data_IF_219816962415
#
_entry.id   IF_219816962415
#
_cell.length_a   1.000
_cell.length_b   1.000
_cell.length_c   1.000
_cell.angle_alpha   90.00
_cell.angle_beta   90.00
_cell.angle_gamma   90.00
#
_symmetry.space_group_name_H-M   'P 1'
#
loop_
_entity.id
_entity.type
_entity.pdbx_description
1 polymer ?
#
# COMPACT_ATOMS: atom_id res chain seq x y z
N UNK A 1 -40.26 -17.74 -15.61
CA UNK A 1 -40.09 -16.45 -16.22
C UNK A 1 -39.05 -16.56 -17.67
N UNK A 2 -39.00 -15.88 -18.97
CA UNK A 2 -39.02 -16.27 -19.90
C UNK A 2 -37.91 -14.95 -19.91
N UNK A 3 -36.34 -15.24 -20.34
CA UNK A 3 -34.90 -14.51 -20.79
C UNK A 3 -35.82 -13.39 -21.03
N UNK A 4 -35.74 -12.51 -21.23
CA UNK A 4 -35.49 -10.80 -21.91
C UNK A 4 -34.60 -10.78 -23.34
N UNK A 5 -35.10 -10.44 -24.12
CA UNK A 5 -34.50 -10.53 -25.92
C UNK A 5 -33.32 -10.51 -26.06
N UNK A 6 -32.32 -9.30 -24.76
CA UNK A 6 -30.79 -9.24 -25.27
C UNK A 6 -30.18 -10.13 -24.87
N UNK A 7 -30.79 -11.01 -23.48
CA UNK A 7 -30.33 -12.35 -22.85
C UNK A 7 -30.50 -13.60 -23.79
N UNK A 8 -31.72 -13.58 -24.97
CA UNK A 8 -31.16 -14.76 -25.84
C UNK A 8 -30.36 -14.65 -27.11
N UNK A 9 -29.34 -13.83 -26.88
CA UNK A 9 -28.35 -13.47 -28.01
C UNK A 9 -27.48 -14.64 -27.79
N UNK A 10 -26.54 -15.09 -28.85
CA UNK A 10 -25.17 -15.51 -28.72
C UNK A 10 -24.74 -14.70 -28.29
N UNK A 11 -23.33 -15.50 -27.66
CA UNK A 11 -22.34 -14.45 -26.65
C UNK A 11 -21.13 -13.98 -27.91
N UNK A 12 -21.21 -14.04 -28.60
CA UNK A 12 -20.59 -12.71 -29.68
C UNK A 12 -21.04 -11.79 -29.69
N UNK A 13 -22.62 -11.83 -30.36
CA UNK A 13 -23.10 -10.34 -30.46
C UNK A 13 -23.29 -9.72 -28.90
N UNK A 14 -23.79 -10.07 -27.79
CA UNK A 14 -23.53 -10.05 -26.34
C UNK A 14 -21.95 -8.99 -26.29
N UNK A 15 -20.50 -9.89 -26.26
CA UNK A 15 -19.79 -9.76 -26.44
C UNK A 15 -19.50 -7.84 -27.37
N UNK A 16 -20.24 -8.10 -28.80
CA UNK A 16 -20.12 -7.03 -29.37
C UNK A 16 -20.90 -5.27 -28.86
N UNK A 17 -21.94 -5.79 -28.56
CA UNK A 17 -22.65 -5.06 -27.73
C UNK A 17 -22.13 -4.54 -26.75
N UNK A 18 -21.32 -5.17 -25.84
CA UNK A 18 -20.54 -5.12 -24.50
C UNK A 18 -19.42 -3.72 -24.77
N UNK A 19 -19.07 -3.72 -26.24
CA UNK A 19 -17.69 -3.13 -27.20
C UNK A 19 -18.35 -2.32 -26.77
N UNK A 20 -19.22 -2.00 -28.15
CA UNK A 20 -19.47 -1.15 -28.59
C UNK A 20 -20.62 -0.07 -28.15
N UNK A 21 -20.96 -0.47 -26.21
CA UNK A 21 -21.38 0.67 -25.20
C UNK A 21 -20.19 0.85 -24.25
N UNK A 22 -19.23 1.40 -25.04
CA UNK A 22 -17.55 1.43 -23.94
C UNK A 22 -17.69 1.06 -22.96
N UNK A 23 -17.93 -0.70 -23.11
CA UNK A 23 -17.46 -1.74 -21.41
C UNK A 23 -18.35 -1.19 -20.79
N UNK A 24 -19.61 -1.01 -20.61
CA UNK A 24 -20.30 0.10 -19.95
C UNK A 24 -20.46 -1.30 -18.42
N UNK A 25 -20.29 -0.97 -17.41
CA UNK A 25 -20.68 -2.32 -16.72
C UNK A 25 -21.66 -2.33 -15.92
N UNK A 26 -22.94 -1.38 -16.04
CA UNK A 26 -24.01 -1.39 -15.78
C UNK A 26 -24.82 -2.69 -16.44
N UNK A 27 -24.24 -2.76 -17.64
CA UNK A 27 -25.01 -4.26 -18.62
C UNK A 27 -24.49 -5.16 -17.73
N UNK A 28 -23.76 -5.77 -16.97
CA UNK A 28 -23.17 -6.83 -16.09
C UNK A 28 -24.32 -6.79 -14.86
N UNK A 29 -24.19 -5.57 -14.46
CA UNK A 29 -25.36 -5.67 -13.08
C UNK A 29 -26.97 -5.69 -13.48
N UNK A 30 -27.03 -5.22 -14.51
CA UNK A 30 -28.33 -5.40 -15.27
C UNK A 30 -29.18 -7.22 -15.20
N UNK A 31 -28.38 -8.12 -16.10
CA UNK A 31 -28.03 -9.08 -15.24
C UNK A 31 -26.96 -10.31 -15.06
N UNK A 32 -27.12 -11.35 -14.08
CA UNK A 32 -26.33 -12.27 -14.19
C UNK A 32 -26.14 -12.95 -15.03
N UNK A 33 -27.06 -13.57 -15.79
CA UNK A 33 -27.60 -14.25 -17.24
C UNK A 33 -25.97 -13.79 -18.25
N UNK A 34 -25.97 -12.11 -18.55
CA UNK A 34 -25.34 -11.49 -19.38
C UNK A 34 -24.10 -11.66 -18.75
N UNK A 35 -23.88 -11.14 -17.44
CA UNK A 35 -22.26 -11.33 -16.72
C UNK A 35 -22.03 -12.69 -16.39
N UNK A 36 -22.47 -13.95 -16.40
CA UNK A 36 -22.31 -15.02 -17.00
C UNK A 36 -21.68 -15.40 -18.60
N UNK A 37 -22.45 -15.05 -19.55
CA UNK A 37 -22.15 -14.87 -20.71
C UNK A 37 -20.88 -14.27 -21.34
N UNK A 38 -20.47 -12.98 -20.36
CA UNK A 38 -19.45 -11.48 -20.88
C UNK A 38 -18.36 -12.37 -19.58
N UNK A 39 -18.78 -13.30 -18.98
CA UNK A 39 -17.49 -13.24 -17.91
C UNK A 39 -15.92 -14.30 -19.03
N UNK A 40 -15.62 -14.09 -19.82
CA UNK A 40 -14.68 -14.86 -20.36
C UNK A 40 -12.83 -13.68 -20.43
N UNK A 41 -12.01 -14.54 -20.53
CA UNK A 41 -10.73 -13.63 -20.38
C UNK A 41 -10.96 -12.84 -21.43
N UNK A 42 -11.01 -12.89 -22.85
CA UNK A 42 -11.68 -11.67 -24.35
C UNK A 42 -11.97 -10.34 -23.24
N UNK A 43 -13.18 -10.95 -22.71
CA UNK A 43 -13.88 -9.10 -22.06
C UNK A 43 -12.86 -8.51 -20.95
N UNK A 44 -12.42 -9.65 -20.31
CA UNK A 44 -11.65 -9.23 -18.89
C UNK A 44 -10.41 -8.11 -19.54
N UNK A 45 -9.60 -8.42 -20.22
CA UNK A 45 -8.40 -7.82 -21.21
C UNK A 45 -8.95 -6.56 -21.88
N UNK A 46 -10.16 -6.87 -22.89
CA UNK A 46 -10.29 -5.58 -23.38
C UNK A 46 -11.23 -4.68 -21.93
N UNK A 47 -11.79 -4.96 -21.31
CA UNK A 47 -12.32 -4.18 -20.46
C UNK A 47 -11.16 -3.46 -19.62
N UNK A 48 -9.93 -4.23 -18.87
CA UNK A 48 -8.95 -3.74 -18.58
C UNK A 48 -8.23 -2.79 -19.38
N UNK A 49 -8.17 -3.00 -20.32
CA UNK A 49 -7.05 -1.90 -21.78
C UNK A 49 -7.79 -0.53 -21.67
N UNK A 50 -9.46 -1.03 -21.80
CA UNK A 50 -10.22 0.45 -21.87
C UNK A 50 -10.53 1.41 -20.29
N UNK A 51 -10.48 0.41 -18.98
CA UNK A 51 -10.57 1.49 -17.71
C UNK A 51 -8.91 1.92 -17.48
N UNK A 52 -8.05 1.03 -17.56
CA UNK A 52 -6.94 0.98 -16.81
C UNK A 52 -5.88 1.89 -17.54
N UNK A 53 -5.47 2.17 -18.69
CA UNK A 53 -4.75 2.34 -19.40
C UNK A 53 -4.91 3.84 -20.12
N UNK A 54 -5.98 4.56 -20.68
CA UNK A 54 -6.62 5.84 -21.09
C UNK A 54 -7.65 6.44 -19.99
N UNK A 55 -7.63 7.50 -19.88
CA UNK A 55 -8.72 8.39 -19.65
C UNK A 55 -9.92 8.65 -20.20
N UNK A 56 -11.23 7.89 -19.89
CA UNK A 56 -12.67 7.70 -20.68
C UNK A 56 -13.42 8.56 -19.54
N UNK A 57 -14.55 9.37 -20.53
CA UNK A 57 -15.49 9.85 -20.50
C UNK A 57 -15.57 10.68 -18.85
N UNK A 58 -16.11 10.71 -17.97
CA UNK A 58 -16.24 11.32 -16.62
C UNK A 58 -15.41 10.66 -15.65
N UNK A 59 -14.47 11.36 -15.32
CA UNK A 59 -13.54 10.78 -14.10
C UNK A 59 -14.53 10.23 -12.87
N UNK A 60 -15.34 10.67 -12.37
CA UNK A 60 -15.83 9.69 -11.43
C UNK A 60 -16.22 8.35 -12.04
N UNK A 61 -17.21 8.44 -12.86
CA UNK A 61 -17.77 7.20 -13.95
C UNK A 61 -16.76 6.18 -13.69
N UNK A 62 -15.49 6.54 -14.51
CA UNK A 62 -14.35 5.68 -14.79
C UNK A 62 -14.01 4.94 -13.41
N UNK A 63 -13.46 5.96 -11.98
CA UNK A 63 -13.27 5.76 -10.60
C UNK A 63 -13.98 4.60 -10.22
N UNK A 64 -15.14 4.27 -10.71
CA UNK A 64 -16.63 3.47 -9.58
C UNK A 64 -16.03 2.67 -10.75
N UNK A 65 -15.82 2.32 -11.86
CA UNK A 65 -15.63 1.33 -12.56
C UNK A 65 -14.13 0.49 -12.61
N UNK A 66 -13.32 1.16 -12.44
CA UNK A 66 -12.06 1.08 -11.85
C UNK A 66 -12.27 0.33 -10.42
N UNK A 67 -12.76 0.76 -9.92
CA UNK A 67 -12.91 -0.04 -8.22
C UNK A 67 -13.98 -1.04 -8.55
N UNK A 68 -15.02 -1.39 -9.32
CA UNK A 68 -15.58 -2.98 -9.81
C UNK A 68 -14.42 -3.60 -9.92
N UNK A 69 -13.67 -2.93 -10.70
CA UNK A 69 -13.01 -3.91 -11.58
C UNK A 69 -12.27 -4.91 -10.62
N UNK A 70 -11.46 -3.95 -10.10
CA UNK A 70 -10.31 -4.20 -8.90
C UNK A 70 -10.94 -5.15 -7.66
N UNK A 71 -12.70 -5.20 -7.10
CA UNK A 71 -12.88 -5.32 -6.54
C UNK A 71 -13.31 -6.99 -7.40
N UNK A 72 -13.71 -7.05 -8.28
CA UNK A 72 -14.31 -8.57 -9.08
C UNK A 72 -13.43 -9.63 -8.56
N UNK A 73 -13.78 -10.77 -8.68
CA UNK A 73 -13.50 -12.15 -8.48
C UNK A 73 -12.61 -12.73 -9.47
N UNK A 74 -12.84 -12.42 -10.50
CA UNK A 74 -11.83 -12.64 -11.58
C UNK A 74 -10.43 -11.82 -11.52
N UNK A 75 -10.36 -10.56 -10.61
CA UNK A 75 -9.23 -9.78 -10.94
C UNK A 75 -8.66 -10.24 -9.53
N UNK A 76 -7.49 -11.61 -9.97
CA UNK A 76 -6.56 -12.19 -9.11
C UNK A 76 -5.05 -11.19 -9.30
N UNK A 77 -3.85 -11.86 -8.57
CA UNK A 77 -2.41 -11.23 -8.95
C UNK A 77 -2.34 -11.88 -10.19
N UNK A 78 -2.13 -12.85 -10.41
CA UNK A 78 -1.89 -14.05 -11.77
C UNK A 78 -2.31 -13.26 -12.81
N UNK A 79 -4.00 -13.08 -12.63
CA UNK A 79 -4.37 -12.39 -14.27
C UNK A 79 -3.97 -10.80 -14.44
N UNK A 80 -3.68 -9.99 -13.29
CA UNK A 80 -3.44 -8.95 -12.98
C UNK A 80 -2.13 -8.58 -13.95
N UNK A 81 -0.78 -9.61 -13.74
CA UNK A 81 0.27 -9.88 -14.26
C UNK A 81 0.43 -9.81 -15.48
N UNK A 82 -0.39 -11.36 -15.86
CA UNK A 82 -0.69 -11.23 -17.19
C UNK A 82 -1.23 -10.55 -18.13
N UNK A 83 -1.92 -9.79 -17.61
CA UNK A 83 -2.95 -8.85 -18.33
C UNK A 83 -1.43 -7.65 -18.51
N UNK A 84 -0.57 -7.14 -17.49
CA UNK A 84 -0.04 -5.80 -17.52
C UNK A 84 1.27 -6.64 -19.00
N UNK A 85 1.65 -7.85 -18.76
CA UNK A 85 2.76 -8.65 -19.44
C UNK A 85 2.39 -8.78 -21.00
N UNK A 86 0.46 -9.09 -21.18
CA UNK A 86 0.17 -8.77 -22.53
C UNK A 86 0.15 -7.46 -22.91
N UNK A 87 -0.20 -6.55 -22.17
CA UNK A 87 -0.43 -5.06 -22.79
C UNK A 87 0.86 -4.22 -23.29
N UNK A 88 1.95 -4.52 -22.42
CA UNK A 88 2.54 -3.72 -22.00
C UNK A 88 3.73 -4.43 -22.73
N UNK A 89 3.91 -5.65 -23.08
CA UNK A 89 5.31 -6.57 -23.75
C UNK A 89 5.90 -6.13 -24.86
N UNK A 90 4.87 -5.36 -26.25
CA UNK A 90 5.29 -4.95 -27.30
C UNK A 90 5.88 -3.55 -26.98
N UNK A 91 5.68 -2.52 -26.51
CA UNK A 91 5.92 -1.48 -25.82
C UNK A 91 7.07 -1.63 -24.94
N UNK A 92 7.36 -2.50 -24.23
CA UNK A 92 8.96 -2.39 -23.14
C UNK A 92 8.79 -1.72 -22.16
N UNK A 93 7.54 -0.89 -21.98
CA UNK A 93 7.37 -0.34 -20.63
C UNK A 93 5.87 -0.11 -20.07
N UNK A 94 5.64 -0.21 -19.12
CA UNK A 94 4.65 0.61 -17.92
C UNK A 94 3.62 2.14 -18.73
N UNK A 95 4.61 2.88 -19.15
CA UNK A 95 4.72 4.15 -20.03
C UNK A 95 3.56 3.83 -21.32
N UNK A 96 3.90 2.52 -21.75
CA UNK A 96 3.03 2.60 -22.95
C UNK A 96 3.35 2.87 -24.37
N UNK A 97 4.65 3.48 -24.44
CA UNK A 97 6.07 3.94 -25.52
C UNK A 97 7.00 2.82 -25.76
N UNK A 98 7.55 2.88 -26.90
CA UNK A 98 8.80 2.60 -27.31
C UNK A 98 9.74 3.36 -27.17
N UNK A 99 11.25 3.09 -27.43
CA UNK A 99 11.93 4.56 -27.07
C UNK A 99 12.09 5.43 -28.36
N UNK A 100 11.47 4.81 -29.04
CA UNK A 100 11.38 5.47 -30.60
C UNK A 100 10.12 6.41 -30.12
N UNK A 101 9.09 6.18 -29.61
CA UNK A 101 7.96 7.20 -29.24
C UNK A 101 8.29 8.12 -27.68
N UNK A 102 9.73 7.84 -27.38
CA UNK A 102 9.70 8.69 -26.32
C UNK A 102 10.10 7.96 -25.22
N UNK A 103 10.26 6.79 -24.89
CA UNK A 103 10.40 6.27 -23.09
C UNK A 103 11.96 6.33 -23.12
N UNK A 104 12.54 6.93 -22.55
CA UNK A 104 14.02 6.94 -22.11
C UNK A 104 14.53 6.46 -20.84
N UNK A 105 13.85 5.87 -19.96
CA UNK A 105 13.84 4.75 -18.76
C UNK A 105 13.10 3.40 -18.96
N UNK A 106 13.40 2.75 -19.90
CA UNK A 106 12.14 1.95 -19.88
C UNK A 106 12.21 1.16 -18.06
N UNK A 107 11.30 1.11 -17.57
CA UNK A 107 11.10 0.10 -16.68
C UNK A 107 10.36 -1.58 -17.03
N UNK A 108 11.23 -2.38 -17.56
CA UNK A 108 11.13 -4.05 -17.85
C UNK A 108 11.91 -4.95 -18.12
N UNK A 109 11.47 -5.63 -17.88
CA UNK A 109 10.19 -6.51 -17.44
C UNK A 109 9.88 -6.00 -15.86
N UNK A 110 8.63 -6.00 -15.71
CA UNK A 110 8.12 -5.23 -14.11
C UNK A 110 8.48 -6.18 -12.88
N UNK A 111 9.24 -5.54 -12.53
CA UNK A 111 9.76 -6.40 -10.82
C UNK A 111 7.89 -6.34 -10.08
N UNK A 112 7.77 -7.67 -10.55
CA UNK A 112 6.29 -7.72 -9.68
C UNK A 112 6.52 -8.16 -8.23
N UNK A 113 7.69 -8.83 -7.82
CA UNK A 113 7.87 -9.18 -6.58
C UNK A 113 8.02 -7.54 -5.68
N UNK A 114 8.58 -6.70 -6.43
CA UNK A 114 9.17 -5.71 -5.42
C UNK A 114 8.78 -4.60 -6.62
N UNK A 115 7.17 -4.26 -6.59
CA UNK A 115 7.16 -2.77 -7.11
C UNK A 115 7.72 -1.44 -7.35
N UNK A 116 8.96 -1.13 -6.13
CA UNK A 116 9.21 0.03 -5.01
C UNK A 116 10.53 0.05 -5.92
N UNK A 117 11.22 -1.02 -6.77
CA UNK A 117 12.45 -0.49 -7.22
C UNK A 117 11.99 -0.60 -8.81
N UNK A 118 10.36 -0.06 -9.32
CA UNK A 118 10.25 0.11 -10.49
C UNK A 118 9.92 2.41 -10.49
N UNK A 119 11.17 2.76 -10.89
CA UNK A 119 11.40 4.30 -10.62
C UNK A 119 10.97 4.91 -11.76
N UNK A 120 9.76 5.42 -11.79
CA UNK A 120 8.57 6.64 -12.72
C UNK A 120 9.09 7.93 -12.47
N UNK A 121 9.32 8.30 -13.24
CA UNK A 121 9.97 10.30 -13.32
C UNK A 121 8.60 10.87 -13.51
N UNK A 122 8.11 11.79 -13.10
CA UNK A 122 7.43 12.79 -14.26
C UNK A 122 7.11 13.12 -14.88
N UNK A 123 7.90 13.21 -15.74
CA UNK A 123 7.63 12.87 -17.33
C UNK A 123 8.02 11.33 -17.98
N UNK A 124 8.07 10.34 -17.27
CA UNK A 124 7.69 8.94 -18.01
C UNK A 124 6.64 8.24 -16.49
N UNK A 125 5.71 8.42 -17.10
CA UNK A 125 4.80 7.94 -15.76
C UNK A 125 4.06 6.45 -16.68
N UNK A 126 3.78 5.56 -15.89
CA UNK A 126 3.14 4.57 -16.07
C UNK A 126 1.27 4.79 -16.87
N UNK A 127 0.96 4.45 -17.43
CA UNK A 127 -0.42 4.48 -18.00
C UNK A 127 -1.46 4.37 -16.87
N UNK A 128 -0.60 2.88 -15.86
CA UNK A 128 -1.51 2.77 -15.00
C UNK A 128 -2.02 4.08 -13.69
N UNK A 129 -0.90 4.74 -13.92
CA UNK A 129 -0.84 6.42 -12.98
C UNK A 129 -2.49 6.40 -12.68
N UNK A 130 -2.97 6.67 -14.47
CA UNK A 130 -4.50 6.71 -14.03
C UNK A 130 -5.30 6.62 -13.53
N UNK A 131 -4.96 5.12 -13.16
CA UNK A 131 -5.88 4.43 -12.24
C UNK A 131 -6.06 4.99 -10.52
N UNK A 132 -7.56 5.75 -10.80
CA UNK A 132 -7.68 6.18 -9.39
C UNK A 132 -8.87 5.53 -8.87
N UNK A 133 -9.21 4.28 -8.70
CA UNK A 133 -9.85 3.84 -7.84
C UNK A 133 -10.26 3.29 -6.52
N UNK A 134 -10.60 2.93 -5.62
CA UNK A 134 -10.92 2.20 -4.18
C UNK A 134 -10.18 1.00 -4.20
N UNK A 135 -9.00 1.26 -3.40
CA UNK A 135 -8.32 -0.35 -2.59
C UNK A 135 -9.73 -1.27 -2.55
N UNK A 136 -9.84 -2.39 -3.15
CA UNK A 136 -10.73 -3.07 -2.88
C UNK A 136 -10.50 -4.13 -1.55
N UNK A 137 -11.67 -4.05 -0.59
CA UNK A 137 -12.38 -4.91 0.54
C UNK A 137 -11.21 -6.39 0.82
N UNK A 138 -11.08 -6.90 -0.36
CA UNK A 138 -10.77 -8.27 -0.71
C UNK A 138 -8.63 -8.01 -0.72
N UNK A 139 -8.50 -6.94 -0.33
CA UNK A 139 -6.87 -6.87 -0.19
C UNK A 139 -6.35 -6.04 0.83
N UNK A 140 -7.44 -5.60 1.75
CA UNK A 140 -7.27 -4.46 2.91
C UNK A 140 -7.28 -5.65 4.29
N UNK A 141 -7.75 -6.83 4.12
CA UNK A 141 -7.80 -8.14 5.11
C UNK A 141 -7.25 -9.20 4.82
N UNK A 142 -6.57 -9.90 6.17
CA UNK A 142 -6.07 -10.97 6.12
C UNK A 142 -6.91 -12.26 5.33
N UNK A 143 -6.46 -13.70 4.86
CA UNK A 143 -5.16 -14.59 5.23
C UNK A 143 -4.17 -13.10 4.08
N UNK A 144 -2.83 -12.95 5.04
CA UNK A 144 -1.92 -12.31 3.89
C UNK A 144 -0.85 -12.62 3.36
N UNK A 145 -1.62 -13.35 2.10
CA UNK A 145 -0.68 -14.21 1.35
C UNK A 145 1.10 -13.18 0.62
N UNK A 146 2.13 -14.01 0.32
CA UNK A 146 2.56 -13.45 -0.28
C UNK A 146 2.27 -12.14 -1.50
N UNK A 147 1.54 -13.07 -2.29
CA UNK A 147 0.53 -12.65 -3.35
C UNK A 147 -0.52 -11.52 -3.50
N UNK A 148 -0.91 -11.47 -2.53
CA UNK A 148 -1.68 -10.59 -2.25
C UNK A 148 -0.98 -8.96 -1.15
N UNK A 149 0.10 -9.67 -0.70
CA UNK A 149 0.80 -8.05 -0.07
C UNK A 149 1.87 -7.54 -1.48
N UNK A 150 2.32 -8.40 -2.54
CA UNK A 150 2.87 -7.78 -3.75
C UNK A 150 1.63 -7.30 -4.40
N UNK A 151 0.58 -7.56 -4.58
CA UNK A 151 -0.68 -6.65 -5.50
C UNK A 151 -0.95 -5.45 -4.95
N UNK A 152 -0.74 -5.59 -3.20
CA UNK A 152 -1.32 -4.54 -2.66
C UNK A 152 -0.17 -3.13 -2.36
N UNK A 153 0.81 -3.70 -3.07
CA UNK A 153 2.14 -3.32 -2.98
C UNK A 153 2.46 -2.42 -4.48
N UNK A 154 1.98 -3.19 -5.42
CA UNK A 154 2.14 -2.54 -6.85
C UNK A 154 0.99 -1.45 -6.86
N UNK A 155 -0.49 -1.95 -6.66
CA UNK A 155 -1.38 -0.94 -6.62
C UNK A 155 -1.31 0.17 -5.95
N UNK A 156 -0.59 0.38 -4.69
CA UNK A 156 0.13 1.30 -3.91
C UNK A 156 1.35 1.84 -5.02
N UNK A 157 1.91 1.33 -5.65
CA UNK A 157 3.37 1.91 -5.86
C UNK A 157 2.85 3.00 -7.39
N UNK A 158 2.34 1.78 -8.06
CA UNK A 158 1.98 2.16 -9.80
C UNK A 158 0.45 2.99 -9.67
N UNK A 159 -0.45 3.14 -9.34
CA UNK A 159 -1.53 3.37 -9.52
C UNK A 159 -2.09 4.59 -8.34
N UNK A 160 -2.87 5.60 -8.73
CA UNK A 160 -3.72 6.55 -7.62
C UNK A 160 -4.76 6.16 -6.52
N UNK A 161 -4.57 4.74 -6.43
CA UNK A 161 -5.82 4.11 -5.71
C UNK A 161 -5.48 4.50 -4.01
N UNK A 162 -6.54 4.34 -3.93
CA UNK A 162 -6.80 4.48 -1.98
C UNK A 162 -7.65 3.66 -1.71
N UNK A 163 -8.01 3.72 -0.32
CA UNK A 163 -8.79 3.15 0.78
C UNK A 163 -9.71 4.27 0.87
N UNK A 164 -10.78 3.86 0.88
CA UNK A 164 -12.86 4.58 1.09
C UNK A 164 -12.80 5.05 2.20
N UNK A 165 -12.07 6.30 3.22
CA UNK A 165 -12.18 6.21 4.52
C UNK A 165 -13.71 7.20 4.74
N UNK A 166 -14.65 6.69 3.83
CA UNK A 166 -15.51 7.56 4.31
C UNK A 166 -16.93 6.83 4.41
N UNK A 167 -16.78 5.60 3.79
CA UNK A 167 -16.73 4.48 3.86
C UNK A 167 -17.01 4.00 5.34
N UNK A 168 -17.39 3.83 6.45
CA UNK A 168 -17.42 3.44 7.85
C UNK A 168 -17.15 1.88 7.79
N UNK A 169 -17.58 0.78 7.00
CA UNK A 169 -17.68 -0.76 6.52
C UNK A 169 -15.97 -0.66 6.07
N UNK A 170 -15.92 -0.25 4.89
CA UNK A 170 -14.15 0.05 4.77
C UNK A 170 -12.91 0.50 5.53
N UNK A 171 -13.57 1.52 6.01
CA UNK A 171 -12.38 2.05 7.08
C UNK A 171 -12.23 1.00 8.22
N UNK A 172 -13.26 0.51 8.66
CA UNK A 172 -13.10 -0.54 9.86
C UNK A 172 -11.92 -1.78 9.08
N UNK A 173 -12.49 -2.11 8.13
CA UNK A 173 -11.75 -3.35 7.51
C UNK A 173 -10.46 -3.01 6.85
N UNK A 174 -10.27 -1.89 7.06
CA UNK A 174 -8.28 -1.72 6.29
C UNK A 174 -7.81 -1.44 8.15
N UNK A 175 -8.82 -0.78 9.29
CA UNK A 175 -8.37 -0.87 10.58
C UNK A 175 -7.97 -2.70 11.26
N UNK A 176 -8.65 -2.94 10.70
CA UNK A 176 -8.90 -4.67 11.09
C UNK A 176 -7.97 -5.61 10.24
N UNK A 177 -8.00 -5.07 8.98
CA UNK A 177 -6.61 -5.80 8.63
C UNK A 177 -5.15 -5.59 8.90
N UNK A 178 -4.93 -4.13 9.04
CA UNK A 178 -3.54 -3.64 9.95
C UNK A 178 -3.28 -4.77 11.23
N UNK A 179 -4.46 -5.07 12.29
CA UNK A 179 -4.33 -5.68 13.29
C UNK A 179 -3.99 -7.05 13.11
N UNK A 180 -4.94 -7.40 12.10
CA UNK A 180 -4.30 -8.89 11.47
C UNK A 180 -3.27 -8.84 10.75
N UNK A 181 -2.45 -8.30 10.15
CA UNK A 181 -1.11 -8.13 9.89
C UNK A 181 -0.16 -8.55 10.83
N UNK A 182 -0.68 -7.57 11.78
CA UNK A 182 0.15 -7.12 12.94
C UNK A 182 0.31 -9.09 13.94
N UNK A 183 -1.13 -9.63 14.07
CA UNK A 183 -1.49 -10.69 14.78
C UNK A 183 -0.61 -11.91 14.36
N UNK A 184 -0.47 -12.02 12.75
CA UNK A 184 0.00 -12.51 12.00
C UNK A 184 1.74 -12.48 11.81
N UNK A 185 2.09 -11.70 12.08
CA UNK A 185 3.14 -11.34 12.02
C UNK A 185 3.78 -11.00 10.71
N UNK A 186 3.24 -10.54 9.52
CA UNK A 186 3.59 -10.16 8.39
C UNK A 186 3.83 -9.13 8.42
N UNK A 187 5.52 -8.67 8.26
CA UNK A 187 6.33 -7.54 8.75
C UNK A 187 6.09 -6.98 7.48
N UNK A 188 5.84 -7.23 5.83
CA UNK A 188 5.65 -6.57 4.71
C UNK A 188 4.38 -6.05 4.39
N UNK A 189 3.19 -6.75 4.86
CA UNK A 189 1.70 -6.23 5.25
C UNK A 189 1.87 -4.99 5.95
N UNK A 190 2.23 -4.94 7.23
CA UNK A 190 2.47 -3.87 8.58
C UNK A 190 2.99 -2.67 7.51
N UNK A 191 4.10 -3.09 6.96
CA UNK A 191 5.04 -2.19 6.28
C UNK A 191 4.35 -0.61 5.31
N UNK A 192 3.73 -1.97 4.73
CA UNK A 192 2.21 -0.96 3.65
C UNK A 192 1.30 0.01 4.22
N UNK A 193 0.71 -0.50 5.40
CA UNK A 193 0.12 0.20 6.22
C UNK A 193 0.53 1.36 7.28
N UNK A 194 2.11 1.42 7.43
CA UNK A 194 2.60 1.90 8.65
C UNK A 194 3.09 3.24 7.31
N UNK A 195 3.72 2.91 6.12
CA UNK A 195 4.27 3.77 5.51
C UNK A 195 3.27 4.51 4.04
N UNK A 196 2.12 3.76 3.93
CA UNK A 196 1.54 4.68 3.10
C UNK A 196 0.30 5.24 3.17
N UNK A 197 0.11 6.05 3.59
CA UNK A 197 -1.01 7.58 3.69
C UNK A 197 -2.56 6.96 2.86
N UNK A 198 -2.16 6.28 1.88
CA UNK A 198 -3.40 6.05 1.32
C UNK A 198 -4.41 4.63 1.32
N UNK A 199 -3.56 3.47 2.46
CA UNK A 199 -3.70 2.81 3.43
C UNK A 199 -4.68 3.01 4.93
N UNK A 200 -4.23 4.65 4.90
CA UNK A 200 -4.84 5.01 6.09
C UNK A 200 -4.12 6.32 7.07
N UNK A 201 -4.51 5.97 7.99
CA UNK A 201 -3.12 7.05 9.58
C UNK A 201 -2.24 6.49 9.15
N UNK A 202 -1.51 7.11 9.98
CA UNK A 202 -0.24 6.63 10.59
C UNK A 202 -0.31 5.75 11.64
N UNK A 203 0.23 4.74 12.18
CA UNK A 203 -0.10 4.43 13.22
C UNK A 203 -0.14 5.16 14.81
N UNK A 204 -0.67 4.38 15.72
CA UNK A 204 -0.78 5.42 16.91
C UNK A 204 -0.08 4.73 18.08
N UNK A 205 -0.10 4.93 19.27
CA UNK A 205 0.21 4.84 20.02
C UNK A 205 -0.60 3.69 20.44
N UNK A 206 -1.80 3.51 20.67
CA UNK A 206 -2.92 2.19 20.36
C UNK A 206 -2.30 1.31 19.85
N UNK A 207 -2.23 1.02 18.69
CA UNK A 207 -1.11 0.19 17.30
C UNK A 207 0.24 -0.55 18.04
N UNK A 208 0.77 0.69 18.54
CA UNK A 208 2.43 0.47 19.83
C UNK A 208 1.35 -0.92 20.41
N UNK A 209 0.86 -0.06 21.30
CA UNK A 209 0.48 -1.01 22.35
C UNK A 209 -0.12 -2.56 21.87
N UNK A 210 -0.90 -2.36 21.34
CA UNK A 210 -1.64 -3.94 20.60
C UNK A 210 -0.66 -4.20 19.87
N UNK A 211 0.51 -4.18 19.35
CA UNK A 211 1.79 -5.01 18.58
C UNK A 211 2.22 -6.01 20.33
N UNK A 212 2.49 -4.88 20.88
CA UNK A 212 3.33 -5.45 22.10
C UNK A 212 2.72 -6.39 23.05
N UNK A 213 0.83 -6.15 23.54
CA UNK A 213 0.45 -6.50 24.53
C UNK A 213 -0.76 -7.38 23.75
N UNK A 214 -0.82 -7.69 22.74
CA UNK A 214 -2.05 -8.32 22.03
C UNK A 214 -1.51 -9.51 21.11
N UNK A 215 -0.19 -9.05 20.18
CA UNK A 215 0.71 -9.60 19.36
C UNK A 215 1.73 -10.06 19.48
N UNK A 216 2.73 -10.21 20.64
CA UNK A 216 3.39 -10.93 21.46
C UNK A 216 4.64 -10.19 20.77
N UNK A 217 4.54 -8.55 20.62
CA UNK A 217 6.05 -8.15 20.48
C UNK A 217 6.97 -8.47 19.84
N UNK A 218 6.59 -8.57 18.59
CA UNK A 218 7.59 -8.57 17.24
C UNK A 218 8.06 -7.65 17.17
N UNK A 219 9.36 -7.92 17.53
CA UNK A 219 10.85 -6.63 17.20
C UNK A 219 10.82 -6.11 16.01
N UNK A 220 10.07 -6.65 14.89
CA UNK A 220 10.87 -6.35 13.72
C UNK A 220 8.83 -4.98 13.90
N UNK A 221 7.82 -5.72 13.62
CA UNK A 221 7.10 -4.95 13.45
C UNK A 221 6.84 -3.70 14.57
N UNK A 222 7.20 -3.75 15.77
CA UNK A 222 7.60 -2.92 17.00
C UNK A 222 8.67 -1.99 16.18
N UNK A 223 9.85 -2.08 16.64
CA UNK A 223 10.71 -1.41 15.65
C UNK A 223 10.02 -0.56 14.83
N UNK A 224 9.97 -0.84 13.47
CA UNK A 224 8.78 -0.13 12.34
C UNK A 224 7.71 0.74 12.85
N UNK A 225 7.11 -0.04 13.57
CA UNK A 225 5.89 1.23 14.18
C UNK A 225 6.09 1.86 15.41
N UNK A 226 6.97 1.90 15.91
CA UNK A 226 7.49 2.97 16.39
C UNK A 226 8.32 3.95 15.99
N UNK A 227 8.96 3.60 14.86
CA UNK A 227 9.81 4.69 13.80
C UNK A 227 8.52 5.12 13.47
N UNK A 228 8.00 4.49 12.62
CA UNK A 228 7.10 5.65 11.73
C UNK A 228 6.28 6.47 12.47
N UNK A 229 5.58 6.18 14.16
CA UNK A 229 4.73 6.52 14.88
C UNK A 229 5.88 7.79 15.67
N UNK A 230 6.96 7.76 15.23
CA UNK A 230 7.73 8.96 15.66
C UNK A 230 7.65 9.89 14.30
N UNK A 231 8.23 9.86 13.36
CA UNK A 231 8.17 10.42 12.01
C UNK A 231 6.62 11.32 12.13
N UNK A 232 5.63 10.66 12.27
CA UNK A 232 4.66 11.13 12.09
C UNK A 232 4.00 12.09 13.21
N UNK A 233 3.65 11.96 13.82
CA UNK A 233 3.45 12.49 15.25
C UNK A 233 3.47 13.85 15.21
N UNK A 234 2.65 14.89 15.88
CA UNK A 234 2.59 16.05 16.18
C UNK A 234 3.72 16.05 17.60
N UNK A 235 4.70 16.78 17.63
CA UNK A 235 5.18 17.40 18.20
C UNK A 235 5.02 17.57 19.84
N UNK A 236 3.10 17.88 20.10
CA UNK A 236 2.98 18.12 21.18
C UNK A 236 2.22 17.02 21.97
N UNK A 237 1.95 15.86 21.79
CA UNK A 237 1.73 15.01 22.34
C UNK A 237 2.17 14.13 23.25
N UNK A 238 2.65 13.94 24.32
CA UNK A 238 3.90 13.43 25.30
C UNK A 238 2.86 12.16 25.08
N UNK A 239 3.83 10.57 24.11
CA UNK A 239 3.75 9.57 24.06
C UNK A 239 4.26 8.38 25.64
N UNK A 240 3.63 9.07 26.80
CA UNK A 240 3.80 8.19 27.53
C UNK A 240 2.46 6.55 27.74
N UNK A 241 2.97 5.90 27.53
CA UNK A 241 1.98 4.92 27.90
C UNK A 241 2.46 4.07 29.19
N UNK A 242 1.60 4.42 29.90
CA UNK A 242 1.54 3.04 31.32
C UNK A 242 1.19 1.97 31.13
N UNK A 243 0.78 1.77 30.00
CA UNK A 243 0.45 0.09 29.71
C UNK A 243 1.89 -0.31 29.24
N UNK A 244 2.42 -0.06 28.30
CA UNK A 244 3.86 -0.29 28.06
C UNK A 244 5.00 -0.26 28.68
N UNK A 245 4.60 0.88 29.85
CA UNK A 245 5.78 0.60 30.63
C UNK A 245 5.86 -0.18 31.90
N UNK A 246 4.44 -0.85 32.22
CA UNK A 246 3.51 -1.69 33.12
C UNK A 246 4.33 -3.18 32.37
N UNK A 247 4.37 -3.12 31.11
CA UNK A 247 4.47 -4.24 30.32
C UNK A 247 5.97 -4.38 30.09
N UNK A 248 6.89 -3.61 30.21
CA UNK A 248 8.36 -4.07 30.63
C UNK A 248 8.53 -4.19 31.49
N UNK A 249 8.33 -3.43 32.68
CA UNK A 249 8.63 -4.31 34.03
C UNK A 249 7.73 -5.62 34.55
N UNK A 250 6.68 -6.17 33.89
CA UNK A 250 6.52 -7.06 33.82
C UNK A 250 7.25 -8.49 33.11
N UNK A 251 7.86 -7.80 32.08
CA UNK A 251 8.45 -8.56 31.12
C UNK A 251 9.90 -8.89 31.36
N UNK A 252 10.50 -7.65 32.19
CA UNK A 252 11.53 -7.61 32.96
C UNK A 252 11.84 -8.81 34.28
N UNK A 253 10.89 -8.48 35.53
CA UNK A 253 10.51 -9.78 35.99
C UNK A 253 10.67 -10.50 35.74
N UNK A 254 10.40 -11.14 34.84
CA UNK A 254 9.63 -12.63 33.98
C UNK A 254 11.45 -13.16 33.29
N UNK A 255 12.24 -12.37 32.91
CA UNK A 255 13.33 -12.23 32.70
C UNK A 255 13.26 -12.53 31.21
N UNK A 256 12.66 -11.60 30.75
CA UNK A 256 12.88 -11.72 28.78
C UNK A 256 13.16 -10.57 28.20
N UNK A 257 14.11 -11.02 27.30
CA UNK A 257 14.65 -9.95 27.01
C UNK A 257 13.95 -8.55 25.99
N UNK A 258 12.95 -8.94 26.24
CA UNK A 258 11.74 -8.20 25.02
C UNK A 258 11.16 -7.03 26.01
N UNK A 259 11.42 -7.10 27.23
CA UNK A 259 11.16 -5.70 28.53
C UNK A 259 12.06 -4.66 28.22
N UNK A 260 13.25 -5.44 28.61
CA UNK A 260 14.06 -4.20 28.57
C UNK A 260 14.66 -3.88 26.85
N UNK A 261 14.33 -4.79 25.58
CA UNK A 261 14.87 -3.76 24.85
C UNK A 261 13.46 -3.05 24.39
N UNK A 262 12.38 -3.19 24.67
CA UNK A 262 11.47 -2.10 24.50
C UNK A 262 11.56 -0.97 25.31
N UNK A 263 11.81 -1.37 26.41
CA UNK A 263 12.05 -0.09 27.63
C UNK A 263 12.95 0.87 26.75
N UNK A 264 14.24 0.25 26.49
CA UNK A 264 15.46 0.94 26.11
C UNK A 264 14.55 1.73 24.50
N UNK A 265 14.15 1.16 23.95
CA UNK A 265 13.46 1.61 22.53
C UNK A 265 12.45 2.46 23.03
N UNK A 266 11.50 2.21 23.71
CA UNK A 266 10.83 3.57 24.59
C UNK A 266 11.53 5.06 24.95
N UNK A 267 12.15 4.64 25.64
CA UNK A 267 13.61 6.11 26.40
C UNK A 267 14.07 6.75 25.26
N UNK A 268 14.73 5.86 23.86
CA UNK A 268 15.21 6.52 23.21
C UNK A 268 14.53 7.22 22.38
N UNK A 269 13.06 6.59 22.05
CA UNK A 269 11.81 7.44 21.18
C UNK A 269 11.79 8.66 21.94
N UNK A 270 11.68 9.02 23.84
CA UNK A 270 11.39 10.19 24.00
C UNK A 270 12.80 11.28 23.95
N UNK A 271 13.88 10.41 24.39
CA UNK A 271 15.01 11.54 23.85
C UNK A 271 15.17 12.16 23.06
N UNK A 272 14.64 11.86 21.96
CA UNK A 272 14.83 12.28 20.09
C UNK A 272 13.55 13.14 20.30
N UNK A 273 13.02 13.75 21.59
CA UNK A 273 11.75 14.75 21.26
C UNK A 273 12.57 15.79 21.95
N UNK A 274 13.58 15.74 23.00
CA UNK A 274 14.21 16.57 23.11
C UNK A 274 15.14 17.58 22.85
N UNK A 275 16.33 16.44 22.07
CA UNK A 275 17.24 17.04 21.24
C UNK A 275 16.84 18.08 19.97
N UNK A 276 15.64 18.01 19.23
CA UNK A 276 15.15 19.05 18.32
C UNK A 276 15.03 20.42 18.77
N UNK A 277 15.19 20.74 19.67
CA UNK A 277 15.09 22.12 20.40
C UNK A 277 16.56 22.78 20.40
N UNK A 278 17.48 21.97 20.28
CA UNK A 278 19.36 22.35 20.57
C UNK A 278 19.54 22.10 18.60
N UNK A 279 19.29 21.43 18.11
CA UNK A 279 20.67 21.16 17.23
C UNK A 279 19.32 21.02 15.65
N UNK A 280 18.96 21.63 14.67
CA UNK A 280 18.75 22.14 13.74
C UNK A 280 18.87 20.71 12.89
N UNK A 281 17.93 19.99 12.88
CA UNK A 281 18.23 18.95 11.35
C UNK A 281 18.77 17.54 11.35
N UNK A 282 18.34 16.77 13.20
CA UNK A 282 19.16 15.54 12.95
C UNK A 282 17.36 15.23 13.06
N UNK A 283 17.86 13.83 11.70
CA UNK A 283 17.01 13.38 11.76
C UNK A 283 15.70 11.72 12.66
N UNK A 284 14.67 12.16 12.76
CA UNK A 284 14.22 10.97 14.16
C UNK A 284 14.76 9.55 13.60
N UNK A 285 15.53 9.03 14.09
CA UNK A 285 16.45 7.89 14.09
C UNK A 285 16.48 7.11 15.24
N UNK A 286 15.73 5.91 15.09
CA UNK A 286 15.72 4.62 16.38
C UNK A 286 17.09 4.07 15.81
N UNK A 287 18.03 3.94 16.95
CA UNK A 287 19.61 3.06 16.49
C UNK A 287 18.92 1.55 16.36
N UNK A 288 19.99 0.89 16.01
CA UNK A 288 19.13 -0.50 15.01
C UNK A 288 19.99 -1.55 16.51
N UNK A 289 20.72 -1.18 16.42
CA UNK A 289 21.49 -1.73 17.64
C UNK A 289 21.91 -1.53 19.12
N UNK A 290 21.17 -0.15 19.54
CA UNK A 290 21.04 -0.14 20.93
C UNK A 290 19.96 -1.09 21.48
N UNK A 291 20.44 -1.68 22.66
CA UNK A 291 19.59 -2.98 23.28
C UNK A 291 19.15 -3.41 22.97
N UNK A 292 19.39 -3.86 21.38
CA UNK A 292 19.08 -5.30 20.52
C UNK A 292 20.00 -6.44 21.48
N UNK A 293 19.43 -7.71 21.09
CA UNK A 293 20.00 -8.85 21.66
C UNK A 293 19.63 -10.05 20.50
N UNK A 294 20.12 -10.96 21.21
CA UNK A 294 20.12 -12.15 20.70
C UNK A 294 19.20 -13.21 20.41
N UNK A 295 17.95 -12.76 19.87
CA UNK A 295 16.80 -13.66 19.99
C UNK A 295 16.75 -14.95 19.36
N UNK A 296 17.82 -15.38 19.05
CA UNK A 296 18.02 -16.76 18.02
C UNK A 296 16.84 -16.51 16.56
N UNK A 297 16.43 -17.49 16.03
CA UNK A 297 16.02 -17.58 14.70
C UNK A 297 15.19 -16.91 14.13
N UNK A 298 13.95 -17.02 15.80
CA UNK A 298 12.68 -17.08 15.79
C UNK A 298 12.22 -15.63 16.20
N UNK A 299 13.00 -14.97 16.77
CA UNK A 299 12.77 -13.31 17.07
C UNK A 299 14.32 -12.37 16.52
N UNK A 300 14.44 -12.53 15.48
CA UNK A 300 15.50 -11.10 15.03
C UNK A 300 15.04 -9.78 14.98
N UNK A 301 15.63 -9.18 14.70
CA UNK A 301 15.28 -7.85 14.03
C UNK A 301 15.11 -7.78 12.89
N UNK A 302 14.61 -7.56 12.07
CA UNK A 302 14.29 -7.33 10.83
C UNK A 302 13.90 -5.98 10.08
N UNK A 303 14.98 -4.98 9.73
CA UNK A 303 14.39 -3.89 9.30
C UNK A 303 14.58 -3.34 7.63
N UNK A 304 13.64 -3.75 6.79
CA UNK A 304 13.70 -3.50 5.63
C UNK A 304 14.10 -1.90 5.00
N UNK A 305 15.03 -1.93 4.22
CA UNK A 305 15.12 -0.71 3.13
C UNK A 305 14.22 -0.10 2.63
N UNK A 306 12.60 0.74 2.96
CA UNK A 306 11.84 0.95 2.01
C UNK A 306 11.59 2.38 1.09
N UNK A 307 11.87 1.81 0.05
CA UNK A 307 11.98 2.82 -1.10
C UNK A 307 10.46 4.09 -0.68
N UNK A 308 9.40 3.72 -0.39
CA UNK A 308 8.86 5.13 0.56
C UNK A 308 9.46 6.16 1.42
N UNK A 309 10.24 5.61 1.96
CA UNK A 309 10.92 6.23 3.15
C UNK A 309 11.85 7.15 2.33
N UNK A 310 12.56 6.82 1.43
CA UNK A 310 13.68 7.79 0.46
C UNK A 310 13.27 9.14 0.06
N UNK A 311 11.99 9.65 -0.35
CA UNK A 311 11.30 10.60 -0.56
C UNK A 311 11.08 11.34 0.47
N UNK A 312 11.02 10.87 1.68
CA UNK A 312 10.91 12.09 2.75
C UNK A 312 12.28 12.44 3.23
N UNK A 313 13.80 11.73 2.40
CA UNK A 313 14.86 12.21 2.83
C UNK A 313 15.45 13.49 1.95
N UNK A 314 14.75 13.51 0.72
CA UNK A 314 15.23 14.56 0.12
C UNK A 314 14.18 16.09 0.40
N UNK A 315 12.53 15.67 0.63
CA UNK A 315 11.91 16.96 0.95
C UNK A 315 12.54 17.46 2.36
N UNK A 316 13.04 17.04 2.90
CA UNK A 316 13.78 17.54 4.37
C UNK A 316 14.94 18.13 3.61
N UNK A 317 15.65 17.69 3.04
CA UNK A 317 16.93 18.53 2.29
C UNK A 317 16.86 19.69 1.64
N UNK A 318 15.84 19.89 0.89
CA UNK A 318 14.95 20.99 0.44
C UNK A 318 14.84 22.00 0.65
N UNK A 319 13.84 21.79 1.94
CA UNK A 319 13.65 22.55 2.71
C UNK A 319 15.07 23.39 3.60
N UNK A 320 16.15 22.45 4.37
CA UNK A 320 17.07 23.06 4.44
C UNK A 320 17.96 24.10 3.72
N UNK A 321 18.35 23.74 2.04
CA UNK A 321 18.57 24.88 1.63
C UNK A 321 17.43 26.13 1.37
N UNK A 322 16.12 26.23 1.43
CA UNK A 322 15.46 27.13 1.27
C UNK A 322 16.18 28.00 2.64
N UNK A 323 15.99 27.74 3.64
CA UNK A 323 16.33 27.92 4.86
C UNK A 323 17.75 28.36 5.10
N UNK A 324 18.41 27.58 4.10
CA UNK A 324 19.83 28.78 4.68
C UNK A 324 20.15 29.71 3.61
N UNK A 325 19.27 29.66 2.67
CA UNK A 325 19.48 30.95 1.48
C UNK A 325 18.84 31.98 2.48
N UNK A 326 17.90 31.74 3.13
CA UNK A 326 17.20 33.41 3.43
C UNK A 326 17.92 34.05 4.96
N UNK A 327 19.10 33.19 5.17
CA UNK A 327 19.82 34.08 6.37
C UNK A 327 21.15 34.26 5.82
N UNK A 328 21.52 34.61 4.28
CA UNK A 328 22.52 35.54 3.60
C UNK A 328 21.63 36.45 3.13
N UNK A 329 21.29 37.59 3.62
CA UNK A 329 21.52 39.00 2.94
C UNK A 329 21.22 39.63 4.31
#
# INVERSE_FOLDING_TARGET
MGLAPIERLPVELLQQIFVQADYNLALLQASPYIASRLSSGYIYNATCNHYLTEVHGQRAQQSAAQTQIFASKWMTWDFFQSWCIRRFETAGCLCDHTPEDGCFDAQWPPNFNDATTMIFSRSHLPRLSFVKGRIPKKLLRGPWSQEKIEFLRFLLWITSMSVDWNDPETAKIAVEGRRQAILKRKLEAVELFNHNRRLGKPPSLDTLCFAVTEAGCDRSIVFDTLLTTNIWSNKKRARYSETLHQWCDTQMEADNPKGLWLFQKLEESRIFRNRKEEIGGREACLYLEFGNYDGGPQDQLIVNDLEWNKVCRVFTFLEMKLSVSFLAE
#
